data_IF_121689211641
#
_entry.id   IF_121689211641
#
_cell.length_a   1.000
_cell.length_b   1.000
_cell.length_c   1.000
_cell.angle_alpha   90.00
_cell.angle_beta   90.00
_cell.angle_gamma   90.00
#
_symmetry.space_group_name_H-M   'P 1'
#
loop_
_entity.id
_entity.type
_entity.pdbx_description
1 polymer ?
#
# COMPACT_ATOMS: atom_id res chain seq x y z
N UNK A 1 19.29 -21.60 9.60
CA UNK A 1 17.43 -21.79 9.52
C UNK A 1 16.68 -20.45 9.94
N UNK A 2 15.96 -20.12 8.64
CA UNK A 2 15.46 -19.15 8.39
C UNK A 2 13.98 -19.27 9.10
N UNK A 3 14.24 -18.16 10.34
CA UNK A 3 12.83 -18.47 10.97
C UNK A 3 11.59 -18.29 9.51
N UNK A 4 10.12 -18.83 10.42
CA UNK A 4 9.39 -18.62 9.38
C UNK A 4 8.74 -17.38 9.13
N UNK A 5 8.42 -16.84 7.95
CA UNK A 5 8.52 -15.05 7.45
C UNK A 5 7.31 -15.12 7.69
N UNK A 6 6.51 -14.33 8.54
CA UNK A 6 4.94 -14.21 9.25
C UNK A 6 4.57 -13.38 8.08
N UNK A 7 5.46 -12.78 7.37
CA UNK A 7 4.55 -11.87 6.02
C UNK A 7 4.34 -12.97 5.17
N UNK A 8 5.83 -14.03 4.64
CA UNK A 8 4.98 -14.89 3.53
C UNK A 8 3.86 -15.64 3.88
N UNK A 9 3.53 -16.02 5.19
CA UNK A 9 2.70 -16.61 5.73
C UNK A 9 1.18 -16.28 5.37
N UNK A 10 1.45 -14.61 5.53
CA UNK A 10 -0.02 -14.23 5.04
C UNK A 10 -0.43 -13.62 3.54
N UNK A 11 0.65 -13.70 3.27
CA UNK A 11 0.38 -14.06 1.75
C UNK A 11 0.50 -15.23 0.69
N UNK A 12 0.56 -16.41 1.79
CA UNK A 12 0.66 -18.05 0.87
C UNK A 12 -1.00 -18.24 0.05
N UNK A 13 -2.06 -17.85 0.56
CA UNK A 13 -3.58 -17.38 0.67
C UNK A 13 -3.76 -16.67 -0.50
N UNK A 14 -2.77 -15.34 -0.99
CA UNK A 14 -3.13 -14.42 -2.03
C UNK A 14 -2.48 -14.30 -3.13
N UNK A 15 -2.99 -13.74 -4.41
CA UNK A 15 -2.28 -13.18 -5.75
C UNK A 15 -1.44 -12.36 -5.23
N UNK A 16 -0.51 -11.92 -4.42
CA UNK A 16 0.38 -10.84 -4.32
C UNK A 16 1.98 -11.79 -4.12
N UNK A 17 2.64 -10.78 -4.98
CA UNK A 17 3.69 -11.46 -4.86
C UNK A 17 5.05 -10.22 -4.58
N UNK A 18 5.81 -10.55 -3.54
CA UNK A 18 6.94 -10.05 -2.96
C UNK A 18 8.48 -9.66 -4.03
N UNK A 19 8.06 -10.70 -5.03
CA UNK A 19 9.38 -10.27 -6.01
C UNK A 19 9.57 -9.27 -7.12
N UNK A 20 8.70 -8.46 -6.35
CA UNK A 20 8.52 -6.61 -7.01
C UNK A 20 9.24 -5.65 -5.74
N UNK A 21 9.58 -6.43 -5.16
CA UNK A 21 10.16 -5.50 -3.92
C UNK A 21 11.50 -5.75 -3.65
N UNK A 22 13.02 -4.79 -3.57
CA UNK A 22 14.36 -5.05 -2.50
C UNK A 22 14.19 -5.99 -1.13
N UNK A 23 14.89 -6.63 -0.91
CA UNK A 23 15.44 -7.06 0.17
C UNK A 23 15.31 -6.53 1.22
N UNK A 24 15.79 -4.97 1.43
CA UNK A 24 16.24 -4.10 1.85
C UNK A 24 14.35 -3.22 2.46
N UNK A 25 13.58 -3.69 1.45
CA UNK A 25 12.59 -3.01 1.84
C UNK A 25 11.66 -3.84 2.74
N UNK A 26 11.61 -5.19 2.31
CA UNK A 26 10.71 -6.20 2.64
C UNK A 26 11.51 -6.62 4.44
N UNK A 27 12.61 -6.28 4.74
CA UNK A 27 13.45 -6.11 5.86
C UNK A 27 13.30 -4.81 6.86
N UNK A 28 13.14 -3.84 5.91
CA UNK A 28 12.45 -2.69 6.55
C UNK A 28 11.12 -2.51 7.48
N UNK A 29 9.89 -3.64 6.18
CA UNK A 29 8.57 -3.83 6.87
C UNK A 29 8.79 -4.79 7.65
N UNK A 30 9.55 -5.70 7.90
CA UNK A 30 9.37 -6.58 9.25
C UNK A 30 10.01 -6.29 10.09
N UNK A 31 10.71 -5.11 10.66
CA UNK A 31 11.11 -3.97 11.41
C UNK A 31 9.77 -3.80 12.19
N UNK A 32 9.16 -3.33 11.38
CA UNK A 32 7.83 -2.32 11.54
C UNK A 32 6.55 -3.31 12.43
N UNK A 33 6.80 -4.53 11.92
CA UNK A 33 5.43 -5.43 12.00
C UNK A 33 5.40 -6.01 13.94
N UNK A 34 4.41 -6.01 14.43
CA UNK A 34 4.56 -6.41 15.73
C UNK A 34 2.90 -6.89 15.59
N UNK A 35 3.48 -8.08 16.79
CA UNK A 35 2.13 -9.18 17.00
C UNK A 35 1.01 -8.59 18.28
N UNK A 36 0.13 -8.53 17.95
CA UNK A 36 -0.49 -8.32 18.93
C UNK A 36 -1.93 -9.67 19.35
N UNK A 37 -2.25 -9.80 20.76
CA UNK A 37 -3.03 -10.88 21.06
C UNK A 37 -4.49 -10.40 21.03
N UNK A 38 -5.46 -10.73 20.51
CA UNK A 38 -6.56 -10.24 20.40
C UNK A 38 -7.45 -11.91 20.76
N UNK A 39 -8.13 -11.65 21.81
CA UNK A 39 -9.07 -12.89 22.08
C UNK A 39 -8.57 -14.18 21.86
N UNK A 40 -7.33 -14.07 22.73
CA UNK A 40 -6.34 -15.31 22.76
C UNK A 40 -5.66 -15.66 21.06
N UNK A 41 -6.05 -15.17 20.28
CA UNK A 41 -5.33 -14.72 18.89
C UNK A 41 -4.38 -13.86 19.14
N UNK A 42 -3.22 -14.75 18.55
CA UNK A 42 -1.72 -13.88 17.79
C UNK A 42 -2.20 -13.21 16.18
N UNK A 43 -2.13 -11.99 16.17
CA UNK A 43 -2.53 -11.44 15.07
C UNK A 43 -1.43 -10.43 15.15
N UNK A 44 -1.15 -10.11 13.61
CA UNK A 44 0.48 -9.26 13.23
C UNK A 44 -0.74 -7.95 12.79
N UNK A 45 0.23 -7.07 13.60
CA UNK A 45 -0.02 -5.41 13.16
C UNK A 45 1.53 -4.83 12.87
N UNK A 46 0.69 -3.86 12.21
CA UNK A 46 1.97 -2.86 11.22
C UNK A 46 1.18 -1.51 11.54
N UNK A 47 1.95 -0.38 11.77
CA UNK A 47 1.60 1.00 11.87
C UNK A 47 1.71 1.50 10.40
N UNK A 48 0.18 2.08 10.49
CA UNK A 48 0.13 2.91 8.83
C UNK A 48 0.88 4.18 8.76
N UNK A 49 2.09 4.06 7.55
CA UNK A 49 2.50 5.01 7.36
C UNK A 49 2.23 6.21 7.16
N UNK A 50 0.50 6.26 6.60
CA UNK A 50 -0.05 7.31 5.87
C UNK A 50 -0.93 8.06 6.87
N UNK A 51 -1.82 6.46 7.77
CA UNK A 51 -3.12 6.78 8.75
C UNK A 51 -2.15 7.10 9.80
N UNK A 52 -1.24 6.62 10.37
CA UNK A 52 -0.53 6.69 11.86
C UNK A 52 -1.15 5.87 12.39
N UNK A 53 -2.25 4.73 12.13
CA UNK A 53 -2.86 3.99 13.26
C UNK A 53 -2.25 2.69 12.95
N UNK A 54 -2.47 2.21 14.16
CA UNK A 54 -2.21 0.28 14.07
C UNK A 54 -3.06 -0.69 13.35
N UNK A 55 -2.82 -0.87 12.25
CA UNK A 55 -3.75 -1.76 11.43
C UNK A 55 -3.37 -3.72 11.25
N UNK A 56 -4.88 -4.16 11.38
CA UNK A 56 -3.89 -5.38 10.96
C UNK A 56 -3.05 -6.06 9.66
N UNK A 57 -2.24 -6.77 10.03
CA UNK A 57 -1.40 -7.07 8.60
C UNK A 57 -1.81 -7.93 7.43
N UNK A 58 -2.97 -7.32 6.87
CA UNK A 58 -3.77 -8.03 5.59
C UNK A 58 -2.40 -8.42 4.06
N UNK A 59 -2.86 -8.94 3.78
CA UNK A 59 -2.12 -9.34 2.76
C UNK A 59 -2.22 -7.88 1.67
N UNK A 60 -3.12 -7.18 1.64
CA UNK A 60 -3.30 -6.07 1.05
C UNK A 60 -2.47 -5.09 1.57
N UNK A 61 -2.63 -4.87 2.79
CA UNK A 61 -1.83 -3.57 3.69
C UNK A 61 -0.29 -3.99 3.92
N UNK A 62 0.40 -5.50 3.89
CA UNK A 62 1.80 -5.60 3.13
C UNK A 62 1.94 -5.06 2.16
N UNK A 63 1.53 -5.22 1.03
CA UNK A 63 2.06 -4.59 -0.30
C UNK A 63 1.63 -2.81 -0.28
N UNK A 64 0.28 -2.28 0.07
CA UNK A 64 0.13 -1.17 0.30
C UNK A 64 1.94 -0.15 1.46
N UNK A 65 1.80 -0.72 2.10
CA UNK A 65 3.24 -0.30 2.51
C UNK A 65 4.36 -0.51 2.43
N UNK A 66 4.55 -1.55 1.37
CA UNK A 66 6.14 -1.53 0.81
C UNK A 66 5.47 -0.45 -0.37
N UNK A 67 4.39 -0.20 -0.69
CA UNK A 67 4.47 0.89 -2.20
C UNK A 67 4.69 2.57 -1.80
N UNK A 68 4.21 2.47 0.03
CA UNK A 68 3.94 3.83 0.02
C UNK A 68 5.65 4.57 0.72
N UNK A 69 6.32 3.57 1.28
CA UNK A 69 7.60 3.24 1.41
C UNK A 69 8.71 3.92 0.35
N UNK A 70 8.09 2.84 -0.83
CA UNK A 70 8.98 3.68 -2.18
C UNK A 70 8.45 4.45 -2.62
N UNK A 71 7.42 5.45 -2.63
CA UNK A 71 7.30 6.06 -2.95
C UNK A 71 7.54 7.48 -1.85
N UNK A 72 7.83 7.25 -0.89
CA UNK A 72 8.34 8.22 -0.08
C UNK A 72 9.58 8.11 -0.24
N UNK A 73 10.51 7.64 -0.30
CA UNK A 73 11.76 6.93 -0.33
C UNK A 73 12.47 7.20 -1.51
N UNK A 74 11.59 6.72 -2.18
CA UNK A 74 12.58 7.02 -3.94
C UNK A 74 12.10 8.04 -4.60
N UNK A 75 10.71 7.94 -4.47
CA UNK A 75 10.22 8.81 -5.46
C UNK A 75 10.01 10.42 -4.66
N UNK A 76 10.28 10.27 -3.38
CA UNK A 76 10.11 11.48 -2.63
C UNK A 76 8.54 12.31 -2.66
N UNK A 77 7.95 11.51 -2.65
CA UNK A 77 6.37 11.86 -2.55
C UNK A 77 6.18 12.67 -0.78
N UNK A 78 5.67 13.75 -0.84
CA UNK A 78 4.97 14.02 1.38
C UNK A 78 4.10 13.00 1.52
N UNK A 79 3.98 12.60 2.71
CA UNK A 79 3.19 11.77 3.20
C UNK A 79 1.92 12.50 3.06
N UNK A 80 1.72 13.86 2.75
CA UNK A 80 0.47 14.69 3.04
C UNK A 80 -0.36 14.13 1.78
N UNK A 81 -0.11 13.87 0.49
CA UNK A 81 -0.24 13.67 -1.12
C UNK A 81 -0.58 12.56 -1.48
N UNK A 82 -0.23 11.69 -0.05
CA UNK A 82 -0.80 9.74 -0.07
C UNK A 82 -1.87 9.86 0.45
N UNK A 83 -2.66 8.81 -0.66
CA UNK A 83 -4.07 8.33 0.46
C UNK A 83 -4.24 7.16 -0.05
N UNK A 84 -4.76 6.37 0.99
CA UNK A 84 -5.35 5.15 0.63
C UNK A 84 -6.80 5.13 0.02
N UNK A 85 -7.12 5.02 -1.28
CA UNK A 85 -8.43 4.65 -1.73
C UNK A 85 -9.23 4.61 -0.53
N UNK A 86 -9.70 5.56 0.21
CA UNK A 86 -11.18 5.48 0.40
C UNK A 86 -12.76 5.58 -0.80
N UNK A 87 -13.45 4.75 -0.29
CA UNK A 87 -14.58 4.72 -1.61
C UNK A 87 -15.58 5.04 -1.14
N UNK A 88 -15.21 6.58 -2.02
CA UNK A 88 -15.66 7.62 -2.07
C UNK A 88 -16.87 7.86 -2.69
N UNK A 89 -18.20 7.38 -3.19
CA UNK A 89 -19.15 7.68 -3.86
C UNK A 89 -19.13 8.74 -4.82
N UNK A 90 -19.12 8.53 -6.27
CA UNK A 90 -18.27 9.52 -7.23
C UNK A 90 -19.28 11.01 -7.47
N UNK A 91 -20.54 11.41 -6.67
CA UNK A 91 -21.64 12.20 -6.63
C UNK A 91 -20.61 13.96 -6.17
N UNK A 92 -19.41 13.51 -5.26
CA UNK A 92 -18.95 15.33 -5.00
C UNK A 92 -17.45 15.15 -5.51
N UNK A 93 -17.61 16.33 -6.69
CA UNK A 93 -15.81 16.34 -7.66
C UNK A 93 -14.96 17.07 -5.89
N UNK A 94 -13.31 16.67 -6.26
CA UNK A 94 -12.26 17.01 -5.34
C UNK A 94 -12.54 18.80 -5.91
N UNK A 95 -12.25 19.49 -4.32
CA UNK A 95 -12.10 21.25 -4.66
C UNK A 95 -10.97 21.10 -5.53
N UNK A 96 -10.76 22.25 -6.76
CA UNK A 96 -10.03 22.66 -7.77
C UNK A 96 -9.06 22.96 -7.19
N UNK A 97 -7.96 22.84 -7.25
CA UNK A 97 -6.22 22.54 -6.38
C UNK A 97 -5.55 21.47 -6.08
N UNK A 98 -6.29 20.79 -5.49
CA UNK A 98 -5.62 19.71 -5.13
C UNK A 98 -5.24 18.77 -5.83
N UNK A 99 -3.94 18.11 -5.73
CA UNK A 99 -3.27 17.59 -6.35
C UNK A 99 -3.05 16.02 -5.40
N UNK A 100 -3.92 14.72 -5.08
CA UNK A 100 -4.00 13.77 -4.48
C UNK A 100 -3.04 12.93 -5.64
N UNK A 101 -2.22 11.84 -4.99
CA UNK A 101 -1.78 10.78 -5.53
C UNK A 101 -2.34 10.03 -4.35
N UNK A 102 -3.71 8.83 -5.59
CA UNK A 102 -4.12 7.65 -4.84
C UNK A 102 -3.17 6.32 -4.97
N UNK A 103 -3.36 5.81 -4.20
CA UNK A 103 -2.78 4.72 -4.32
C UNK A 103 -4.17 3.43 -4.43
N UNK A 104 -4.21 2.99 -5.60
CA UNK A 104 -5.29 2.57 -6.18
C UNK A 104 -5.09 1.02 -6.48
N UNK A 105 -6.03 0.11 -5.85
CA UNK A 105 -6.31 -1.75 -6.81
C UNK A 105 -7.26 -1.84 -7.32
N UNK A 106 -6.81 -2.32 -8.69
CA UNK A 106 -8.18 -2.58 -9.59
C UNK A 106 -7.74 -3.95 -9.67
N UNK A 107 -8.86 -4.96 -9.37
CA UNK A 107 -8.72 -6.88 -10.16
C UNK A 107 -8.92 -6.27 -11.54
N UNK A 108 -7.97 -6.18 -12.36
CA UNK A 108 -8.47 -6.33 -14.25
C UNK A 108 -8.48 -7.69 -14.37
N UNK A 109 -9.03 -8.02 -15.74
CA UNK A 109 -9.60 -9.73 -15.89
C UNK A 109 -8.37 -10.47 -16.04
N UNK A 110 -7.69 -9.87 -15.69
CA UNK A 110 -5.86 -10.71 -15.74
C UNK A 110 -5.06 -10.80 -14.82
N UNK A 111 -5.01 -9.83 -14.08
CA UNK A 111 -4.22 -9.65 -12.86
C UNK A 111 -4.00 -8.83 -11.74
N UNK A 112 -3.55 -8.14 -10.59
CA UNK A 112 -3.96 -7.34 -9.55
C UNK A 112 -2.96 -6.24 -9.97
N UNK A 113 -3.29 -5.06 -10.68
CA UNK A 113 -2.70 -3.92 -10.77
C UNK A 113 -2.70 -2.74 -9.60
N UNK A 114 -1.61 -2.32 -9.29
CA UNK A 114 -1.77 -0.95 -8.68
C UNK A 114 -1.61 0.27 -9.46
N UNK A 115 -3.04 1.02 -9.22
CA UNK A 115 -2.72 2.29 -9.88
C UNK A 115 -2.41 3.23 -9.27
N UNK A 116 -1.50 4.12 -9.75
CA UNK A 116 -1.24 5.20 -8.85
C UNK A 116 -2.05 6.40 -9.57
N UNK A 117 -3.31 6.83 -9.49
CA UNK A 117 -4.02 7.80 -9.97
C UNK A 117 -3.53 9.40 -9.39
N UNK A 118 -3.07 9.99 -10.21
CA UNK A 118 -2.68 11.80 -10.11
C UNK A 118 -4.23 12.67 -9.87
N UNK A 119 -5.24 12.70 -9.23
CA UNK A 119 -6.36 13.58 -8.88
C UNK A 119 -5.74 15.00 -9.21
N UNK A 120 -5.77 15.77 -10.74
CA UNK A 120 -5.11 17.08 -10.88
C UNK A 120 -6.12 17.68 -11.97
N UNK A 121 -6.82 19.08 -11.46
CA UNK A 121 -8.02 18.91 -12.08
C UNK A 121 -7.64 19.75 -13.89
N UNK A 122 -8.41 19.51 -15.06
CA UNK A 122 -8.47 20.17 -16.42
C UNK A 122 -7.13 19.41 -17.55
N UNK A 123 -6.71 18.52 -17.60
CA UNK A 123 -6.63 17.23 -18.14
C UNK A 123 -6.05 16.18 -18.13
N UNK A 124 -6.81 15.30 -18.49
CA UNK A 124 -6.05 13.64 -18.64
C UNK A 124 -4.71 13.46 -18.57
N UNK A 125 -4.12 14.03 -17.74
CA UNK A 125 -2.80 13.49 -17.40
C UNK A 125 -2.24 11.85 -17.07
N UNK A 126 -2.73 11.19 -18.17
CA UNK A 126 -2.22 9.53 -17.54
C UNK A 126 -0.43 9.62 -17.39
N UNK A 127 -0.45 9.81 -16.25
CA UNK A 127 1.43 9.96 -16.00
C UNK A 127 1.18 8.28 -16.02
N UNK A 128 1.51 7.19 -17.34
CA UNK A 128 1.69 5.76 -17.00
C UNK A 128 3.17 5.74 -16.13
N UNK A 129 3.21 5.77 -14.59
CA UNK A 129 4.34 5.21 -14.18
C UNK A 129 4.48 3.97 -14.26
N UNK A 130 5.12 3.56 -15.34
CA UNK A 130 6.06 2.13 -15.28
C UNK A 130 6.48 2.25 -14.71
N UNK A 131 6.02 1.60 -13.20
CA UNK A 131 6.45 0.30 -12.62
C UNK A 131 7.42 -0.39 -13.38
N UNK A 132 8.59 -1.20 -12.63
CA UNK A 132 8.88 -1.83 -13.75
C UNK A 132 8.54 -3.29 -13.08
#
# INVERSE_FOLDING_TARGET
MKQPDIIQTILKDSNYNLALFSADEIESLHKEVFTKTTRGKETPYIKCIVREKDIQLKPEEVVRQLYTARLINEYGYPKKRLSFEHYFLYTTPPLAGTRIVDVTERKTKLDWALFIEKRGCSKFCVSNLKLP
#
